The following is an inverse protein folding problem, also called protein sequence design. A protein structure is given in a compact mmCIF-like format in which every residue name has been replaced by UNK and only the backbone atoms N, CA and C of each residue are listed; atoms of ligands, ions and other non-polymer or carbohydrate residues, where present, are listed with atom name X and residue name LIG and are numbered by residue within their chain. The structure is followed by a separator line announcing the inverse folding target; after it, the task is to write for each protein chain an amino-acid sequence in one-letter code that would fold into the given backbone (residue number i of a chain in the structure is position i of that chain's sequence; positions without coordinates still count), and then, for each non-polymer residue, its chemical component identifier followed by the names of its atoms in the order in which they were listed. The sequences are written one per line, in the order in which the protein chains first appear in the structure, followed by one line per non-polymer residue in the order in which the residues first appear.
data_IF_539417634558
#
_entry.id   IF_539417634558
#
_cell.length_a   1.000
_cell.length_b   1.000
_cell.length_c   1.000
_cell.angle_alpha   90.00
_cell.angle_beta   90.00
_cell.angle_gamma   90.00
#
_symmetry.space_group_name_H-M   'P 1'
#
loop_
_entity.id
_entity.type
_entity.pdbx_description
1 polymer ?
#
# COMPACT_ATOMS: atom_id res chain seq x y z
N UNK A 1 -11.37 10.09 -14.85
CA UNK A 1 -10.25 10.56 -14.55
C UNK A 1 -10.00 10.18 -12.90
N UNK A 2 -9.13 10.45 -13.00
CA UNK A 2 -8.33 10.23 -11.62
C UNK A 2 -7.61 11.65 -10.64
N UNK A 3 -8.94 12.49 -9.84
CA UNK A 3 -8.78 13.83 -9.53
C UNK A 3 -7.44 13.63 -8.48
N UNK A 4 -6.91 15.07 -9.66
CA UNK A 4 -5.68 15.23 -9.11
C UNK A 4 -5.94 16.63 -8.12
N UNK A 5 -4.91 16.19 -7.10
CA UNK A 5 -4.90 17.17 -5.77
C UNK A 5 -4.64 18.70 -6.19
N UNK A 6 -5.72 19.70 -5.50
CA UNK A 6 -5.53 21.25 -6.41
C UNK A 6 -3.84 21.37 -5.65
N UNK A 7 -3.55 22.11 -5.96
CA UNK A 7 -1.34 22.64 -5.62
C UNK A 7 -1.75 23.54 -4.67
N UNK A 8 -3.02 23.94 -4.38
CA UNK A 8 -3.13 24.46 -2.70
C UNK A 8 -3.38 23.68 -1.72
N UNK A 9 -3.72 22.45 -1.85
CA UNK A 9 -2.76 21.65 -0.58
C UNK A 9 -1.64 21.29 -0.46
N UNK A 10 -0.78 21.46 -1.04
CA UNK A 10 0.72 21.30 -1.00
C UNK A 10 1.52 22.38 -0.01
N UNK A 11 0.55 23.63 0.05
CA UNK A 11 0.96 24.65 1.00
C UNK A 11 -0.09 24.69 2.31
N UNK A 12 -0.93 24.26 2.40
CA UNK A 12 -1.28 24.06 3.58
C UNK A 12 -0.65 23.51 4.85
N UNK A 13 -0.88 24.41 5.78
CA UNK A 13 -0.51 23.18 6.91
C UNK A 13 -0.70 22.21 7.61
N UNK A 14 0.08 21.40 8.55
CA UNK A 14 -0.31 19.91 8.83
C UNK A 14 -1.87 20.07 10.21
N UNK A 15 -2.46 19.49 9.75
CA UNK A 15 -3.60 19.33 10.86
C UNK A 15 -5.05 18.90 10.21
N UNK A 16 -6.19 18.65 10.68
CA UNK A 16 -7.56 18.16 10.39
C UNK A 16 -7.70 19.23 9.57
N UNK A 17 -8.27 18.71 8.29
CA UNK A 17 -9.32 19.40 7.08
C UNK A 17 -10.43 18.77 7.16
N UNK A 18 -11.79 19.43 6.41
CA UNK A 18 -12.60 18.91 6.25
C UNK A 18 -13.03 19.30 5.16
N UNK A 19 -13.28 18.27 3.86
CA UNK A 19 -13.32 18.27 2.89
C UNK A 19 -14.76 18.80 2.46
N UNK A 20 -15.68 19.50 2.08
CA UNK A 20 -16.70 19.74 1.76
C UNK A 20 -17.32 19.31 -0.08
N UNK A 21 -17.81 18.43 -0.31
CA UNK A 21 -18.01 18.94 -2.09
C UNK A 21 -19.99 18.49 -2.26
N UNK A 22 -19.96 19.75 -3.20
CA UNK A 22 -21.28 19.85 -3.53
C UNK A 22 -21.75 19.40 -5.03
N UNK A 23 -22.78 18.76 -5.57
CA UNK A 23 -23.11 18.71 -7.07
C UNK A 23 -24.54 19.23 -7.54
N UNK A 24 -24.48 20.06 -8.07
CA UNK A 24 -25.90 20.10 -8.59
C UNK A 24 -26.06 19.56 -9.74
N UNK A 25 -27.53 18.39 -9.90
CA UNK A 25 -27.55 17.65 -10.94
C UNK A 25 -29.15 17.90 -11.25
N UNK A 26 -29.61 18.75 -12.53
CA UNK A 26 -30.94 18.83 -12.73
C UNK A 26 -31.79 19.25 -11.90
N UNK A 27 -31.23 20.53 -10.38
CA UNK A 27 -31.78 20.98 -10.01
C UNK A 27 -31.97 20.40 -8.43
N UNK A 28 -31.36 18.93 -8.52
CA UNK A 28 -31.31 18.57 -7.08
C UNK A 28 -29.87 18.70 -6.80
N UNK A 29 -29.26 19.27 -5.23
CA UNK A 29 -28.47 18.94 -4.72
C UNK A 29 -28.12 18.26 -4.19
N UNK A 30 -26.87 17.76 -4.26
CA UNK A 30 -26.10 16.63 -3.45
C UNK A 30 -24.63 17.03 -2.59
N UNK A 31 -24.79 16.73 -1.50
CA UNK A 31 -23.47 17.15 -0.03
C UNK A 31 -22.92 16.13 -0.21
N UNK A 32 -21.44 15.83 -0.01
CA UNK A 32 -20.37 14.99 0.35
C UNK A 32 -19.79 16.17 1.50
N UNK A 33 -19.19 15.28 3.04
CA UNK A 33 -18.01 15.53 3.75
C UNK A 33 -17.26 14.61 3.86
N UNK A 34 -15.85 14.77 4.24
CA UNK A 34 -15.14 13.87 4.50
C UNK A 34 -14.14 14.66 5.41
N UNK A 35 -13.43 14.73 6.36
CA UNK A 35 -12.47 14.50 6.99
C UNK A 35 -11.36 13.86 6.58
N UNK A 36 -10.48 14.71 6.52
CA UNK A 36 -8.80 13.92 6.36
C UNK A 36 -8.04 14.53 7.04
N UNK A 37 -6.48 14.10 7.19
CA UNK A 37 -5.76 14.32 7.76
C UNK A 37 -4.25 14.68 7.11
N UNK A 38 -3.60 15.90 7.10
CA UNK A 38 -2.34 16.40 6.27
C UNK A 38 -1.09 16.42 6.97
N UNK A 39 -0.62 15.80 6.77
CA UNK A 39 1.06 15.54 7.63
C UNK A 39 2.07 16.05 6.51
N UNK A 40 3.27 17.36 6.89
CA UNK A 40 3.92 17.42 5.95
C UNK A 40 5.16 16.36 6.12
N UNK A 41 5.84 15.88 4.90
CA UNK A 41 7.58 15.42 5.53
C UNK A 41 8.36 16.26 5.91
N UNK A 42 8.17 17.35 6.23
CA UNK A 42 9.09 18.56 6.94
C UNK A 42 8.38 18.79 8.35
N UNK A 43 7.60 18.35 8.85
CA UNK A 43 7.25 18.44 10.15
C UNK A 43 8.33 17.69 11.11
N UNK A 44 8.51 18.46 12.18
CA UNK A 44 9.65 17.93 13.46
C UNK A 44 8.83 17.28 14.35
N UNK A 45 7.62 17.55 14.62
CA UNK A 45 6.76 17.26 15.89
C UNK A 45 5.23 16.93 15.22
N UNK A 46 5.15 16.33 16.20
CA UNK A 46 3.30 15.75 15.99
C UNK A 46 2.35 16.85 16.39
N UNK A 47 1.43 17.30 15.57
CA UNK A 47 0.57 18.35 15.56
C UNK A 47 -0.52 17.77 16.38
N UNK A 48 -0.50 16.62 17.07
CA UNK A 48 -1.95 16.38 18.10
C UNK A 48 -0.98 15.41 18.73
N UNK A 49 -1.59 14.96 19.82
CA UNK A 49 -1.20 14.30 21.07
C UNK A 49 -1.42 13.12 20.64
N UNK A 50 -0.19 12.34 20.68
CA UNK A 50 0.36 10.51 19.80
C UNK A 50 1.42 10.10 20.30
N UNK A 51 1.17 8.71 21.10
CA UNK A 51 2.11 8.02 22.15
C UNK A 51 2.81 7.72 21.30
N UNK A 52 2.74 7.35 20.43
CA UNK A 52 3.53 6.30 19.45
C UNK A 52 2.65 6.39 17.82
N UNK A 53 4.05 7.41 16.93
CA UNK A 53 3.33 8.05 15.42
C UNK A 53 4.61 6.24 14.29
N UNK A 54 3.98 5.61 13.74
CA UNK A 54 4.98 5.22 12.73
C UNK A 54 4.29 4.90 11.88
N UNK A 55 4.37 5.35 10.10
CA UNK A 55 3.94 5.42 9.37
C UNK A 55 4.67 5.69 7.77
N UNK A 56 4.22 4.84 6.94
CA UNK A 56 5.29 4.25 5.74
C UNK A 56 4.83 5.58 4.56
N UNK A 57 5.68 6.64 4.54
CA UNK A 57 5.57 7.80 3.40
C UNK A 57 6.02 7.05 2.51
N UNK A 58 6.68 6.47 2.16
CA UNK A 58 7.49 5.84 0.64
C UNK A 58 7.96 4.59 0.95
N UNK A 59 6.27 3.47 1.11
CA UNK A 59 6.60 2.20 1.08
C UNK A 59 6.56 1.42 -0.03
N UNK A 60 7.58 1.98 -1.25
CA UNK A 60 8.53 1.22 -2.06
C UNK A 60 9.51 1.45 -1.75
N UNK A 61 11.24 0.39 -2.51
CA UNK A 61 12.41 0.56 -2.17
C UNK A 61 12.71 0.16 -3.23
N UNK A 62 13.64 0.12 -3.95
CA UNK A 62 14.33 -0.61 -4.93
C UNK A 62 15.91 -0.11 -5.08
N UNK A 63 16.73 -0.77 -6.02
CA UNK A 63 17.93 -0.63 -5.91
C UNK A 63 18.13 0.50 -6.80
N UNK A 64 18.77 2.02 -5.47
CA UNK A 64 19.25 3.17 -6.08
C UNK A 64 17.80 4.44 -5.33
N UNK A 65 17.00 3.74 -4.64
CA UNK A 65 15.76 4.26 -4.13
C UNK A 65 15.43 3.93 -2.97
N UNK A 66 15.45 4.28 -2.05
CA UNK A 66 15.42 4.50 -0.65
C UNK A 66 13.37 4.29 -0.48
N UNK A 67 13.06 3.30 0.48
CA UNK A 67 12.07 3.79 1.09
C UNK A 67 12.21 4.65 2.40
N UNK A 68 10.77 5.34 2.53
CA UNK A 68 10.66 5.72 3.43
C UNK A 68 9.62 5.88 4.99
N UNK A 69 9.90 6.16 6.06
CA UNK A 69 8.98 5.79 7.04
C UNK A 69 9.05 7.16 8.05
N UNK A 70 8.27 7.41 8.46
CA UNK A 70 7.67 8.77 10.05
C UNK A 70 7.98 7.93 11.03
N UNK A 71 8.41 8.36 11.69
CA UNK A 71 8.46 8.00 13.19
C UNK A 71 8.47 9.07 14.62
N UNK A 72 7.56 9.01 15.40
CA UNK A 72 7.84 10.51 16.59
C UNK A 72 7.22 9.74 17.79
N UNK A 73 6.90 10.46 18.86
CA UNK A 73 6.20 10.59 19.56
C UNK A 73 5.68 12.09 20.18
N UNK A 74 4.54 12.46 20.51
CA UNK A 74 4.36 13.60 21.46
C UNK A 74 4.87 13.59 22.80
N UNK A 75 5.33 12.61 23.68
CA UNK A 75 6.02 12.18 24.83
C UNK A 75 6.95 12.75 24.94
N UNK A 76 7.46 13.52 26.14
CA UNK A 76 8.83 13.94 26.85
C UNK A 76 9.53 12.74 27.04
N UNK A 77 10.72 12.27 27.00
CA UNK A 77 11.43 11.38 27.15
C UNK A 77 10.93 9.80 27.18
N UNK A 78 10.99 9.52 25.92
CA UNK A 78 10.25 8.28 25.48
C UNK A 78 11.22 7.57 24.90
N UNK A 79 11.35 6.46 25.53
CA UNK A 79 12.27 4.96 24.72
C UNK A 79 11.22 4.21 23.97
N UNK A 80 11.81 3.99 22.75
CA UNK A 80 10.77 3.09 21.56
C UNK A 80 11.98 2.25 20.83
N UNK A 81 11.52 0.93 21.09
CA UNK A 81 12.10 -0.07 20.32
C UNK A 81 11.70 -0.26 18.62
N UNK A 82 12.33 -0.26 17.96
CA UNK A 82 12.34 -0.03 16.77
C UNK A 82 12.96 -1.88 15.87
N UNK A 83 12.01 -2.50 15.65
CA UNK A 83 12.42 -3.85 14.93
C UNK A 83 12.14 -3.71 13.31
N UNK A 84 12.89 -4.30 12.80
CA UNK A 84 12.47 -4.61 11.35
C UNK A 84 12.70 -6.02 10.86
N UNK A 85 12.14 -6.78 10.00
CA UNK A 85 12.28 -7.94 9.74
C UNK A 85 11.47 -8.22 8.35
N UNK A 86 12.91 -8.98 7.77
CA UNK A 86 12.50 -9.86 6.68
C UNK A 86 11.88 -11.09 6.15
N UNK A 87 11.70 -11.63 5.12
CA UNK A 87 11.39 -13.33 5.43
C UNK A 87 12.43 -13.76 6.00
N UNK A 88 13.80 -13.81 6.13
CA UNK A 88 14.79 -14.44 6.53
C UNK A 88 15.60 -13.85 7.63
N UNK A 89 15.29 -12.52 7.83
CA UNK A 89 16.26 -12.09 9.38
C UNK A 89 15.85 -11.16 10.01
N UNK A 90 15.51 -10.71 11.22
CA UNK A 90 15.78 -9.52 11.61
C UNK A 90 17.29 -8.33 11.28
N UNK A 91 16.29 -7.47 10.24
CA UNK A 91 17.49 -6.32 9.92
C UNK A 91 18.04 -5.62 10.15
N UNK A 92 16.72 -4.93 11.27
CA UNK A 92 17.20 -4.03 12.41
C UNK A 92 16.12 -4.17 13.77
N UNK A 93 17.26 -3.43 14.51
CA UNK A 93 16.92 -3.98 15.65
C UNK A 93 17.62 -3.00 16.78
N UNK A 94 16.89 -1.80 17.07
CA UNK A 94 17.52 -0.44 17.53
C UNK A 94 16.56 -0.27 18.93
N UNK A 95 17.34 0.41 20.28
CA UNK A 95 16.39 1.23 20.88
C UNK A 95 16.43 3.14 20.65
N UNK A 96 15.58 3.68 20.75
CA UNK A 96 15.69 4.73 19.92
C UNK A 96 15.21 5.73 21.15
N UNK A 97 16.25 6.71 21.49
CA UNK A 97 15.10 7.85 22.59
C UNK A 97 14.64 8.86 21.95
N UNK A 98 13.65 9.54 21.95
CA UNK A 98 12.26 10.58 21.41
C UNK A 98 12.04 11.56 22.58
N UNK A 99 11.59 12.63 22.11
CA UNK A 99 11.28 13.41 22.93
C UNK A 99 10.88 14.48 21.94
N UNK A 100 9.01 14.50 22.15
CA UNK A 100 8.38 15.55 21.22
C UNK A 100 8.98 15.66 20.25
N UNK A 101 8.89 14.95 19.23
CA UNK A 101 9.77 14.93 18.02
C UNK A 101 9.23 13.85 16.97
N UNK A 102 8.83 14.42 15.22
CA UNK A 102 8.83 13.26 14.48
C UNK A 102 9.92 13.43 13.29
N UNK A 103 10.12 12.21 13.10
CA UNK A 103 11.60 12.12 11.86
C UNK A 103 11.75 10.95 10.73
N UNK A 104 11.84 11.91 10.17
CA UNK A 104 11.68 10.86 8.85
C UNK A 104 13.01 10.04 8.24
N UNK A 105 13.07 8.64 8.50
CA UNK A 105 14.08 7.80 7.95
C UNK A 105 13.87 7.20 6.69
N UNK A 106 15.30 7.69 5.69
CA UNK A 106 15.40 6.95 4.70
C UNK A 106 16.11 5.21 4.93
N UNK A 107 14.97 4.25 4.82
CA UNK A 107 15.33 2.97 4.53
C UNK A 107 16.45 2.75 2.99
N UNK A 108 17.36 2.47 3.10
CA UNK A 108 17.89 1.89 1.73
C UNK A 108 17.13 0.34 1.37
N UNK A 109 17.47 0.27 0.31
CA UNK A 109 16.77 -0.74 -0.18
C UNK A 109 18.39 -1.84 -0.48
N UNK A 110 18.24 -3.06 0.94
CA UNK A 110 19.33 -4.18 0.27
C UNK A 110 18.88 -5.34 -0.04
N UNK A 111 19.24 -6.42 -0.52
CA UNK A 111 18.76 -7.88 -1.23
C UNK A 111 18.67 -8.62 -0.32
N UNK A 112 19.14 -8.11 0.98
CA UNK A 112 18.80 -9.14 2.24
C UNK A 112 17.21 -9.32 2.43
N UNK A 113 16.69 -8.36 1.62
CA UNK A 113 15.09 -7.36 2.26
C UNK A 113 14.14 -9.16 1.60
N UNK A 114 14.94 -9.19 0.18
CA UNK A 114 14.16 -9.79 -0.32
C UNK A 114 12.81 -9.27 -1.33
N UNK A 115 11.58 -9.31 -0.87
CA UNK A 115 10.31 -8.62 -1.29
C UNK A 115 9.76 -7.56 -0.15
N UNK A 116 10.45 -7.22 0.73
CA UNK A 116 10.47 -6.48 1.74
C UNK A 116 10.43 -6.60 3.30
N UNK A 117 10.39 -5.55 3.64
CA UNK A 117 10.60 -5.43 5.30
C UNK A 117 9.42 -4.97 6.08
N UNK A 118 8.79 -5.64 7.31
CA UNK A 118 8.11 -5.51 8.37
C UNK A 118 8.57 -4.70 9.30
N UNK A 119 8.20 -3.53 9.66
CA UNK A 119 8.56 -2.59 10.59
C UNK A 119 7.78 -2.85 11.95
N UNK A 120 8.43 -2.87 13.05
CA UNK A 120 7.27 -2.72 14.05
C UNK A 120 7.92 -1.71 15.59
N UNK A 121 7.37 -1.06 15.81
CA UNK A 121 7.60 -0.16 17.03
C UNK A 121 7.18 -0.41 18.30
N UNK A 122 7.60 -0.07 18.87
CA UNK A 122 7.16 -0.82 20.44
C UNK A 122 7.70 0.50 21.65
N UNK A 123 6.86 0.84 22.68
CA UNK A 123 6.64 1.95 23.26
C UNK A 123 6.34 1.68 24.53
N UNK A 124 7.32 1.71 26.03
CA UNK A 124 6.78 1.27 27.33
C UNK A 124 6.21 3.20 28.19
N UNK A 125 5.30 2.83 28.54
CA UNK A 125 5.06 4.44 28.80
C UNK A 125 3.74 4.74 29.79
N UNK A 126 4.34 4.50 31.24
CA UNK A 126 3.21 4.81 32.51
C UNK A 126 2.52 3.46 32.52
N UNK A 127 3.19 1.92 32.36
CA UNK A 127 2.62 0.63 32.64
C UNK A 127 2.00 0.60 31.27
N UNK A 128 1.74 1.17 30.07
CA UNK A 128 1.10 1.07 29.23
C UNK A 128 2.04 0.34 27.50
N UNK A 129 1.42 -0.48 26.97
CA UNK A 129 2.91 -0.44 25.72
C UNK A 129 1.71 -0.23 24.34
N UNK A 130 2.51 0.46 23.69
CA UNK A 130 1.90 0.40 22.49
C UNK A 130 2.50 0.45 21.88
N UNK A 131 2.39 0.12 20.14
CA UNK A 131 2.78 -0.92 19.19
C UNK A 131 2.17 -0.31 17.90
N UNK A 132 3.17 -0.17 16.90
CA UNK A 132 2.60 0.41 15.75
C UNK A 132 3.66 -0.30 14.47
N UNK A 133 3.13 -0.15 13.30
CA UNK A 133 3.85 -1.36 12.07
C UNK A 133 3.35 -0.65 11.20
N UNK A 134 4.49 -0.59 9.93
CA UNK A 134 4.88 0.05 8.90
C UNK A 134 5.19 -1.28 8.00
N UNK A 135 5.09 -1.02 6.71
CA UNK A 135 5.81 -2.20 5.40
C UNK A 135 5.97 -1.58 4.52
N UNK A 136 7.65 -1.91 4.11
CA UNK A 136 8.07 -1.28 3.22
C UNK A 136 8.38 -2.43 2.31
N UNK A 137 7.87 -2.37 0.89
CA UNK A 137 8.07 -3.55 -0.20
C UNK A 137 8.67 -2.91 -1.25
N UNK A 138 9.50 -4.23 -1.98
CA UNK A 138 10.67 -4.19 -2.84
C UNK A 138 9.54 -3.68 -4.39
N UNK A 139 9.82 -2.56 -4.80
CA UNK A 139 9.06 -1.81 -5.93
C UNK A 139 9.32 -3.39 -7.03
N UNK A 140 7.86 -3.81 -7.73
CA UNK A 140 7.79 -5.22 -8.30
C UNK A 140 7.88 -4.25 -10.03
N UNK A 141 8.49 -5.25 -10.76
CA UNK A 141 8.40 -4.82 -12.11
C UNK A 141 7.07 -4.48 -12.85
N UNK A 142 6.45 -3.82 -13.23
CA UNK A 142 5.00 -3.37 -13.92
C UNK A 142 5.51 -5.22 -15.13
N UNK A 143 4.51 -5.56 -14.56
CA UNK A 143 4.56 -7.03 -15.12
C UNK A 143 3.20 -6.77 -15.89
N UNK A 144 2.10 -6.71 -16.01
CA UNK A 144 1.60 -5.92 -16.70
C UNK A 144 1.39 -5.78 -18.33
N UNK A 145 1.35 -7.00 -19.02
CA UNK A 145 1.19 -7.30 -20.64
C UNK A 145 0.08 -6.15 -21.30
N UNK A 146 -0.61 -5.63 -22.30
CA UNK A 146 -1.51 -4.76 -23.16
C UNK A 146 -1.25 -6.08 -24.48
N UNK A 147 -2.75 -5.91 -24.42
CA UNK A 147 -3.33 -7.48 -25.76
C UNK A 147 -3.81 -5.91 -26.56
N UNK A 148 -3.89 -6.43 -27.99
CA UNK A 148 -4.14 -5.66 -29.06
C UNK A 148 -4.41 -6.34 -29.84
N UNK A 149 -5.94 -6.49 -30.44
CA UNK A 149 -6.05 -7.89 -31.59
C UNK A 149 -6.22 -7.14 -32.86
N UNK A 150 -4.85 -7.27 -33.86
CA UNK A 150 -4.77 -6.44 -34.81
C UNK A 150 -6.05 -6.81 -35.91
N UNK A 151 -6.46 -7.90 -36.09
CA UNK A 151 -7.49 -8.71 -36.64
C UNK A 151 -8.69 -9.60 -36.31
N UNK A 152 -9.79 -9.17 -35.94
CA UNK A 152 -10.78 -10.22 -35.26
C UNK A 152 -12.21 -9.83 -36.28
N UNK A 153 -12.82 -10.65 -36.13
CA UNK A 153 -13.87 -10.28 -36.09
C UNK A 153 -15.25 -11.15 -35.50
N UNK A 154 -16.35 -10.36 -35.13
CA UNK A 154 -17.31 -10.40 -33.92
C UNK A 154 -18.25 -11.27 -34.57
N UNK A 155 -18.44 -11.52 -35.85
CA UNK A 155 -19.69 -12.10 -36.55
C UNK A 155 -18.51 -13.06 -37.65
N UNK A 156 -19.31 -14.41 -37.32
CA UNK A 156 -18.56 -15.54 -38.20
C UNK A 156 -19.61 -16.53 -38.85
N UNK A 157 -19.68 -17.55 -39.77
CA UNK A 157 -20.78 -18.01 -40.31
C UNK A 157 -19.97 -19.37 -39.89
N UNK A 158 -20.98 -20.38 -39.65
CA UNK A 158 -20.45 -22.11 -39.68
C UNK A 158 -20.02 -22.46 -40.97
N UNK A 159 -18.50 -23.15 -40.11
CA UNK A 159 -17.83 -23.67 -41.24
C UNK A 159 -16.68 -22.33 -41.84
N UNK A 160 -16.73 -21.37 -41.48
CA UNK A 160 -15.80 -20.35 -42.32
C UNK A 160 -14.46 -20.33 -41.85
N UNK A 161 -13.35 -20.17 -42.07
CA UNK A 161 -12.00 -20.51 -41.75
C UNK A 161 -11.75 -19.00 -41.46
N UNK A 162 -11.02 -19.02 -40.23
CA UNK A 162 -10.36 -17.78 -39.76
C UNK A 162 -9.31 -17.82 -39.16
N UNK A 163 -8.59 -16.31 -39.67
CA UNK A 163 -7.49 -15.97 -38.57
C UNK A 163 -7.54 -14.52 -37.88
N UNK A 164 -6.93 -14.55 -36.64
CA UNK A 164 -7.23 -13.91 -35.81
C UNK A 164 -5.23 -13.42 -35.76
N UNK A 165 -5.26 -12.20 -35.64
CA UNK A 165 -4.15 -11.86 -35.20
C UNK A 165 -4.10 -10.68 -33.57
N UNK A 166 -3.27 -11.22 -32.40
CA UNK A 166 -3.17 -10.94 -31.39
C UNK A 166 -1.87 -10.03 -31.11
N UNK A 167 -1.73 -8.84 -30.74
CA UNK A 167 0.06 -8.67 -30.67
C UNK A 167 -0.33 -8.40 -28.69
N UNK A 168 0.73 -8.96 -28.13
CA UNK A 168 1.15 -8.80 -26.81
C UNK A 168 2.49 -8.08 -26.73
N UNK A 169 2.26 -7.12 -25.63
CA UNK A 169 3.53 -5.90 -25.62
C UNK A 169 3.64 -5.91 -24.09
N UNK A 170 5.23 -5.35 -23.36
CA UNK A 170 5.25 -5.36 -22.46
C UNK A 170 4.77 -3.55 -21.95
N UNK A 171 4.70 -2.91 -20.80
CA UNK A 171 4.04 -2.15 -20.72
C UNK A 171 5.07 -0.67 -21.58
N UNK A 172 6.63 -1.03 -21.58
CA UNK A 172 7.05 0.10 -22.41
C UNK A 172 6.96 -0.54 -24.19
N UNK A 173 6.18 -0.97 -24.52
CA UNK A 173 5.62 -1.33 -25.76
C UNK A 173 6.49 -2.63 -27.01
N UNK A 174 7.74 -3.06 -26.33
CA UNK A 174 8.43 -4.04 -26.60
C UNK A 174 7.08 -5.10 -26.78
N UNK A 175 7.71 -5.99 -28.11
CA UNK A 175 6.77 -7.15 -27.79
C UNK A 175 7.28 -8.52 -27.19
N UNK A 176 6.17 -9.03 -26.33
CA UNK A 176 6.74 -9.70 -25.09
C UNK A 176 5.96 -11.12 -25.60
N UNK A 177 7.25 -11.92 -25.05
CA UNK A 177 6.90 -13.58 -24.91
C UNK A 177 6.24 -14.13 -24.18
N UNK A 178 4.63 -14.56 -24.26
CA UNK A 178 3.67 -14.91 -23.48
C UNK A 178 3.33 -15.86 -23.87
N UNK A 179 2.69 -16.97 -22.50
CA UNK A 179 1.85 -17.45 -23.00
C UNK A 179 0.14 -17.31 -22.78
N UNK A 180 -0.25 -17.75 -24.19
CA UNK A 180 -1.69 -17.54 -24.23
C UNK A 180 -2.57 -18.58 -23.87
N UNK A 181 -3.87 -18.25 -23.31
CA UNK A 181 -4.87 -19.56 -23.01
C UNK A 181 -6.24 -19.00 -23.88
N UNK A 182 -6.42 -19.54 -24.90
CA UNK A 182 -7.80 -18.89 -25.56
C UNK A 182 -8.80 -19.87 -25.70
N UNK A 183 -10.14 -19.83 -25.38
CA UNK A 183 -11.42 -20.02 -25.19
C UNK A 183 -12.22 -18.93 -26.41
N UNK A 184 -12.85 -20.17 -26.89
CA UNK A 184 -14.42 -19.52 -27.92
C UNK A 184 -15.65 -20.46 -27.39
N UNK A 185 -15.87 -19.49 -26.85
CA UNK A 185 -18.00 -20.27 -26.82
C UNK A 185 -18.55 -19.71 -27.19
N UNK A 186 -20.07 -20.75 -27.40
CA UNK A 186 -21.03 -19.22 -28.17
C UNK A 186 -21.71 -18.41 -27.20
N UNK A 187 -22.00 -17.45 -28.19
CA UNK A 187 -22.28 -16.12 -27.03
C UNK A 187 -23.88 -16.22 -26.37
N UNK A 188 -24.58 -17.11 -27.27
CA UNK A 188 -26.01 -17.21 -26.81
C UNK A 188 -26.15 -18.31 -25.47
N UNK A 189 -25.07 -18.63 -25.19
CA UNK A 189 -24.75 -19.65 -23.78
C UNK A 189 -24.78 -18.45 -22.89
N UNK A 190 -24.55 -17.28 -23.14
CA UNK A 190 -24.66 -16.19 -21.85
C UNK A 190 -25.87 -15.63 -21.63
N UNK A 191 -27.38 -16.47 -22.25
CA UNK A 191 -28.57 -15.97 -22.04
C UNK A 191 -28.72 -17.12 -21.34
N UNK A 192 -28.49 -18.17 -20.79
CA UNK A 192 -28.54 -19.28 -19.97
C UNK A 192 -27.87 -18.96 -18.84
N UNK A 193 -26.14 -18.49 -18.58
CA UNK A 193 -25.25 -18.46 -17.36
C UNK A 193 -24.41 -18.22 -17.52
N UNK A 194 -23.99 -16.87 -17.68
CA UNK A 194 -22.90 -15.93 -17.55
C UNK A 194 -21.86 -16.88 -17.65
N UNK A 195 -21.11 -16.95 -18.34
CA UNK A 195 -19.36 -17.76 -17.66
C UNK A 195 -18.41 -16.07 -17.80
N UNK A 196 -18.30 -16.37 -16.79
CA UNK A 196 -16.48 -15.66 -16.18
C UNK A 196 -15.53 -16.59 -16.16
N UNK A 197 -14.27 -16.50 -17.09
CA UNK A 197 -13.31 -17.14 -17.12
C UNK A 197 -12.70 -15.99 -16.19
N UNK A 198 -12.16 -16.38 -14.54
CA UNK A 198 -11.15 -15.76 -13.59
C UNK A 198 -9.56 -16.57 -13.61
N UNK A 199 -9.53 -15.83 -14.62
CA UNK A 199 -7.78 -16.11 -13.87
C UNK A 199 -7.26 -15.01 -13.34
N UNK A 200 -7.21 -15.58 -11.92
CA UNK A 200 -5.96 -14.77 -10.19
C UNK A 200 -4.93 -15.76 -10.51
N UNK A 201 -3.92 -14.93 -11.13
CA UNK A 201 -2.34 -15.49 -10.92
C UNK A 201 -1.80 -14.60 -9.46
N UNK A 202 -2.52 -14.94 -8.39
CA UNK A 202 -2.15 -14.82 -7.02
C UNK A 202 -0.68 -15.00 -6.54
N UNK A 203 0.85 -13.60 -6.95
CA UNK A 203 1.76 -14.13 -6.38
C UNK A 203 1.77 -13.96 -5.19
N UNK A 204 2.11 -14.65 -4.00
CA UNK A 204 1.97 -14.50 -2.76
C UNK A 204 2.80 -13.86 -2.20
N UNK A 205 2.31 -12.59 -1.86
CA UNK A 205 3.28 -11.56 -1.52
C UNK A 205 3.37 -11.59 0.29
N UNK A 206 3.73 -12.21 0.95
CA UNK A 206 3.77 -12.19 2.20
C UNK A 206 5.57 -11.55 2.67
N UNK A 207 5.30 -10.79 3.38
CA UNK A 207 6.25 -10.47 4.51
C UNK A 207 5.87 -10.85 5.48
N UNK A 208 6.37 -11.85 5.96
CA UNK A 208 5.70 -12.25 7.43
C UNK A 208 6.44 -11.68 8.03
N UNK A 209 6.06 -11.33 9.37
CA UNK A 209 6.04 -10.59 10.54
C UNK A 209 6.88 -12.10 11.61
N UNK A 210 8.20 -11.77 12.01
CA UNK A 210 8.31 -12.90 12.99
C UNK A 210 7.82 -12.76 14.67
N UNK A 211 8.35 -11.25 14.60
CA UNK A 211 7.89 -10.74 16.28
C UNK A 211 6.58 -10.73 16.07
N UNK A 212 5.48 -11.21 16.72
CA UNK A 212 4.25 -10.48 17.27
C UNK A 212 4.40 -9.76 19.20
N UNK A 213 4.76 -8.90 19.41
CA UNK A 213 4.23 -8.22 20.55
C UNK A 213 2.76 -8.29 20.67
N UNK A 214 2.65 -9.25 21.84
CA UNK A 214 1.06 -9.31 22.44
C UNK A 214 1.43 -8.41 24.54
N UNK A 215 0.46 -7.85 24.32
CA UNK A 215 0.54 -7.50 25.70
C UNK A 215 -0.40 -8.70 26.49
N UNK A 216 0.60 -9.02 27.61
CA UNK A 216 0.46 -10.02 28.29
C UNK A 216 -0.41 -9.09 29.91
N UNK A 217 -2.14 -9.91 29.26
CA UNK A 217 -2.56 -9.40 30.00
C UNK A 217 -1.99 -9.32 31.22
N UNK A 218 -2.20 -7.89 32.19
CA UNK A 218 -2.14 -7.79 33.93
C UNK A 218 -2.87 -9.12 34.74
N UNK A 219 -1.79 -9.84 35.41
CA UNK A 219 -2.28 -10.21 36.16
C UNK A 219 -3.12 -9.57 37.32
N UNK A 220 -4.57 -9.82 37.65
CA UNK A 220 -5.21 -9.16 38.39
C UNK A 220 -4.46 -9.68 39.57
N UNK A 221 -4.04 -8.77 40.46
CA UNK A 221 -3.65 -9.18 42.01
C UNK A 221 -4.89 -9.22 42.79
N UNK A 222 -5.77 -10.18 42.41
CA UNK A 222 -6.80 -10.37 43.55
C UNK A 222 -6.26 -10.62 45.05
N UNK A 223 -5.83 -9.34 45.61
CA UNK A 223 -6.05 -9.45 47.15
C UNK A 223 -6.51 -10.12 47.65
N UNK A 224 -5.80 -11.55 48.86
CA UNK A 224 -6.50 -11.88 49.36
C UNK A 224 -6.82 -10.72 50.91
#
# INVERSE_FOLDING_TARGET
GVPTLPEELKEMESGWYELHATANIQGDTASWNSKFELNSLHDTVLYHHEKLHLESIQGTFSEGKAGQIQIGTSLRDAWMRITAESAQSTVIDTLVHLSNTLQTWDIPYRKEYGQGIHICSILFHEGDMETCSAILKQEQPNYKLSMHWDSFRDHLHPGQKEEWTLTIKHPDGRPAAANLTASLYDASLDALSKHQLRMAIKRPYRIPSRLVWQDIPSYDKTSH
#
